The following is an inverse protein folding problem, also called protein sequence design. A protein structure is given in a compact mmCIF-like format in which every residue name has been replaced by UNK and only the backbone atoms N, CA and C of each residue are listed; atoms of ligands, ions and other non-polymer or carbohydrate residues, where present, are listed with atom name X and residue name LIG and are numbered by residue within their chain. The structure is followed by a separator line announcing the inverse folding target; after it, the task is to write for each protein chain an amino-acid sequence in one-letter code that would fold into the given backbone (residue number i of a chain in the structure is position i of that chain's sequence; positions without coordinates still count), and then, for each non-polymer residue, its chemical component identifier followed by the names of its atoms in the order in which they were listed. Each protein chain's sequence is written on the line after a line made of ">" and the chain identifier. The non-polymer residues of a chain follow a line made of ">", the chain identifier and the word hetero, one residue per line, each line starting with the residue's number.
data_IF_982637389488
#
_entry.id   IF_982637389488
#
_cell.length_a   1.000
_cell.length_b   1.000
_cell.length_c   1.000
_cell.angle_alpha   90.00
_cell.angle_beta   90.00
_cell.angle_gamma   90.00
#
_symmetry.space_group_name_H-M   'P 1'
#
loop_
_entity.id
_entity.type
_entity.pdbx_description
1 polymer ?
#
# COMPACT_ATOMS: atom_id res chain seq x y z
N UNK A 1 -4.52 17.54 24.45
CA UNK A 1 -3.34 18.90 24.67
C UNK A 1 -2.82 19.29 26.02
N UNK A 2 -2.84 17.88 26.65
CA UNK A 2 -2.69 17.81 28.47
C UNK A 2 -0.83 18.32 28.43
N UNK A 3 -0.21 18.69 27.45
CA UNK A 3 1.07 19.06 27.48
C UNK A 3 1.31 20.73 27.28
N UNK A 4 -0.18 21.63 26.94
CA UNK A 4 0.42 22.71 26.58
C UNK A 4 1.20 23.03 25.61
N UNK A 5 1.09 22.41 24.69
CA UNK A 5 1.79 22.46 23.38
C UNK A 5 0.80 22.32 22.25
N UNK A 6 0.87 23.04 20.98
CA UNK A 6 0.38 22.35 19.81
C UNK A 6 1.71 22.41 19.18
N UNK A 7 1.77 20.60 18.78
CA UNK A 7 2.77 20.19 17.90
C UNK A 7 2.20 20.85 16.21
N UNK A 8 3.29 20.97 15.55
CA UNK A 8 3.21 21.08 14.36
C UNK A 8 3.29 19.36 13.55
N UNK A 9 2.15 18.75 13.09
CA UNK A 9 2.60 17.68 11.71
C UNK A 9 2.92 17.90 10.81
N UNK A 10 3.98 17.28 10.16
CA UNK A 10 4.40 17.19 9.15
C UNK A 10 4.22 15.70 8.39
N UNK A 11 3.72 15.41 7.15
CA UNK A 11 3.33 14.51 6.76
C UNK A 11 3.99 14.23 5.43
N UNK A 12 4.53 13.23 5.24
CA UNK A 12 5.44 13.18 3.71
C UNK A 12 4.55 12.00 2.81
N UNK A 13 4.12 12.34 2.21
CA UNK A 13 3.33 11.82 1.27
C UNK A 13 3.71 11.87 -0.45
N UNK A 14 2.96 11.64 -1.81
CA UNK A 14 4.08 11.49 -2.63
C UNK A 14 3.62 12.57 -3.91
N UNK A 15 4.44 13.27 -4.89
CA UNK A 15 3.54 13.64 -5.74
C UNK A 15 2.52 12.97 -6.54
N UNK A 16 2.36 11.56 -6.72
CA UNK A 16 1.95 10.17 -7.27
C UNK A 16 0.29 10.63 -6.58
N UNK A 17 0.05 11.22 -6.08
CA UNK A 17 -1.54 11.18 -5.36
C UNK A 17 -2.57 11.72 -6.34
N UNK A 18 -1.55 12.39 -7.32
CA UNK A 18 -2.81 13.43 -8.42
C UNK A 18 -2.99 11.82 -9.20
N UNK A 19 -2.74 10.85 -9.22
CA UNK A 19 -3.35 9.45 -9.92
C UNK A 19 -2.49 9.53 -11.77
N UNK A 20 -3.21 8.69 -12.70
CA UNK A 20 -2.94 8.59 -13.98
C UNK A 20 -3.32 9.92 -14.88
N UNK A 21 -3.64 11.15 -14.13
CA UNK A 21 -4.57 11.97 -15.00
C UNK A 21 -3.37 13.04 -15.48
N UNK A 22 -3.65 13.72 -16.89
CA UNK A 22 -3.27 14.35 -17.54
C UNK A 22 -3.42 15.77 -17.06
N UNK A 23 -2.07 17.21 -17.35
CA UNK A 23 -2.27 18.46 -16.84
C UNK A 23 -1.13 18.69 -15.43
N UNK A 24 -1.51 19.85 -14.78
CA UNK A 24 -1.25 20.77 -13.88
C UNK A 24 -1.59 19.86 -12.73
N UNK A 25 -0.81 18.83 -12.00
CA UNK A 25 -1.45 18.78 -10.28
C UNK A 25 -1.10 20.00 -9.46
N UNK A 26 -1.94 20.92 -9.39
CA UNK A 26 -1.95 21.98 -8.19
C UNK A 26 -1.08 21.52 -6.57
N UNK A 27 -1.26 22.29 -6.39
CA UNK A 27 -0.40 22.46 -4.88
C UNK A 27 -1.55 22.11 -3.81
N UNK A 28 -2.82 21.54 -4.23
CA UNK A 28 -4.19 21.89 -3.25
C UNK A 28 -4.16 20.70 -2.32
N UNK A 29 -5.33 20.97 -1.38
CA UNK A 29 -5.51 18.90 -0.95
C UNK A 29 -5.94 17.83 -1.66
N UNK A 30 -6.12 16.72 -1.74
CA UNK A 30 -6.63 15.98 -2.31
C UNK A 30 -7.98 15.72 -2.34
N UNK A 31 -8.73 15.84 -1.46
CA UNK A 31 -10.08 16.46 -1.82
C UNK A 31 -10.33 17.59 -2.75
N UNK A 32 -9.92 18.53 -2.61
CA UNK A 32 -10.22 20.01 -3.61
C UNK A 32 -9.60 20.50 -4.47
N UNK A 33 -8.71 19.26 -5.25
CA UNK A 33 -7.75 19.28 -6.37
C UNK A 33 -8.67 19.06 -7.72
N UNK A 34 -8.43 19.86 -8.64
CA UNK A 34 -9.63 18.91 -9.98
C UNK A 34 -9.04 17.32 -10.60
N UNK A 35 -8.62 16.76 -9.79
CA UNK A 35 -8.45 15.44 -9.35
C UNK A 35 -9.09 14.44 -8.17
N UNK A 36 -9.53 15.62 -7.40
CA UNK A 36 -10.57 15.09 -6.51
C UNK A 36 -11.63 13.96 -6.98
N UNK A 37 -12.22 12.99 -6.23
CA UNK A 37 -12.54 11.76 -6.92
C UNK A 37 -13.35 12.00 -5.60
N UNK A 38 -15.01 11.64 -5.43
CA UNK A 38 -15.76 11.27 -4.34
C UNK A 38 -15.78 9.82 -3.55
N UNK A 39 -14.84 10.06 -3.41
CA UNK A 39 -14.40 8.08 -2.63
C UNK A 39 -14.23 9.24 -1.05
N UNK A 40 -15.10 7.95 -0.41
CA UNK A 40 -14.42 8.31 1.52
C UNK A 40 -13.78 7.16 1.54
N UNK A 41 -12.65 8.14 2.30
CA UNK A 41 -11.50 7.13 2.62
C UNK A 41 -12.43 6.03 3.62
N UNK A 42 -13.02 6.17 4.55
CA UNK A 42 -13.58 5.33 5.32
C UNK A 42 -14.60 4.21 4.48
N UNK A 43 -15.26 4.47 4.07
CA UNK A 43 -15.62 3.38 3.18
C UNK A 43 -14.76 2.47 2.24
N UNK A 44 -13.18 2.66 1.81
CA UNK A 44 -12.48 2.09 1.26
C UNK A 44 -11.36 1.33 2.46
N UNK A 45 -11.57 1.87 3.59
CA UNK A 45 -10.87 0.86 4.46
C UNK A 45 -12.10 -0.27 4.77
N UNK A 46 -13.14 0.18 4.90
CA UNK A 46 -13.85 -0.46 6.01
C UNK A 46 -14.18 -1.95 4.31
N UNK A 47 -14.29 -1.82 3.16
CA UNK A 47 -14.33 -2.74 2.11
C UNK A 47 -12.80 -3.53 2.18
N UNK A 48 -11.49 -2.87 2.24
CA UNK A 48 -10.67 -3.61 2.42
C UNK A 48 -10.14 -4.52 3.54
N UNK A 49 -11.13 -4.40 4.74
CA UNK A 49 -11.13 -4.91 5.75
C UNK A 49 -12.06 -6.22 5.36
N UNK A 50 -13.21 -5.84 5.22
CA UNK A 50 -13.72 -7.11 4.72
C UNK A 50 -13.33 -7.84 3.36
N UNK A 51 -12.67 -7.17 2.61
CA UNK A 51 -12.21 -8.00 1.70
C UNK A 51 -11.30 -9.21 1.72
N UNK A 52 -10.53 -8.47 2.95
CA UNK A 52 -9.04 -9.40 3.54
C UNK A 52 -10.26 -10.75 4.23
N UNK A 53 -11.01 -10.34 5.29
CA UNK A 53 -11.63 -11.24 6.00
C UNK A 53 -12.34 -12.38 4.74
N UNK A 54 -13.50 -11.92 4.14
CA UNK A 54 -13.47 -13.15 3.26
C UNK A 54 -12.51 -14.33 2.33
N UNK A 55 -11.64 -12.96 1.51
CA UNK A 55 -10.73 -13.66 1.55
C UNK A 55 -9.63 -14.79 2.41
N UNK A 56 -9.56 -14.52 3.17
CA UNK A 56 -9.10 -15.27 4.42
C UNK A 56 -9.71 -17.05 4.74
N UNK A 57 -11.28 -16.62 4.84
CA UNK A 57 -11.81 -16.76 5.51
C UNK A 57 -12.45 -18.14 4.01
N UNK A 58 -12.11 -17.63 2.82
CA UNK A 58 -12.18 -18.73 1.44
C UNK A 58 -11.36 -19.45 1.24
N UNK A 59 -9.91 -19.07 2.02
CA UNK A 59 -8.92 -19.74 1.46
C UNK A 59 -8.79 -21.25 2.81
N UNK A 60 -9.39 -21.16 3.78
CA UNK A 60 -9.60 -22.02 4.55
C UNK A 60 -11.02 -23.06 4.73
N UNK A 61 -11.78 -23.06 3.24
CA UNK A 61 -12.49 -23.71 2.37
C UNK A 61 -11.92 -25.10 2.54
N UNK A 62 -12.61 -26.43 2.70
CA UNK A 62 -11.93 -27.62 2.47
C UNK A 62 -11.86 -27.57 1.43
N UNK A 63 -12.39 -27.68 0.40
CA UNK A 63 -11.79 -27.17 -1.15
C UNK A 63 -10.51 -27.34 -1.63
N UNK A 64 -10.26 -25.65 -1.46
CA UNK A 64 -8.93 -24.88 -1.42
C UNK A 64 -7.36 -25.51 -0.72
N UNK A 65 -8.59 -26.08 0.73
CA UNK A 65 -7.08 -26.66 1.48
C UNK A 65 -7.16 -27.64 1.01
N UNK A 66 -7.78 -29.03 0.71
CA UNK A 66 -7.02 -30.08 -0.48
C UNK A 66 -6.00 -29.54 -1.76
N UNK A 67 -6.81 -28.72 -2.27
CA UNK A 67 -5.65 -28.27 -3.43
C UNK A 67 -4.11 -27.70 -2.86
N UNK A 68 -4.30 -26.81 -1.72
CA UNK A 68 -2.86 -26.62 -1.02
C UNK A 68 -2.11 -27.43 -0.74
N UNK A 69 -2.80 -28.47 -0.27
CA UNK A 69 -2.19 -30.12 0.19
C UNK A 69 -1.50 -30.27 -0.87
N UNK A 70 -2.52 -30.57 -1.80
CA UNK A 70 -2.05 -31.67 -3.10
C UNK A 70 -0.57 -31.01 -3.98
N UNK A 71 -1.13 -29.54 -3.61
CA UNK A 71 0.53 -28.89 -4.13
C UNK A 71 1.38 -28.77 -3.28
N UNK A 72 1.33 -28.74 -2.05
CA UNK A 72 2.21 -29.15 -1.23
C UNK A 72 3.29 -30.77 -1.07
N UNK A 73 2.29 -31.65 -1.22
CA UNK A 73 2.60 -32.99 -1.32
C UNK A 73 4.18 -33.10 -2.89
N UNK A 74 2.91 -32.38 -3.79
CA UNK A 74 3.94 -32.17 -5.39
C UNK A 74 5.21 -31.82 -5.31
N UNK A 75 5.54 -30.61 -4.47
CA UNK A 75 6.80 -30.01 -4.06
C UNK A 75 7.50 -30.58 -3.36
N UNK A 76 7.25 -31.18 -2.41
CA UNK A 76 8.16 -31.50 -1.24
C UNK A 76 8.61 -33.14 -1.04
N UNK A 77 7.59 -33.45 -2.34
CA UNK A 77 7.85 -35.37 -2.29
C UNK A 77 7.75 -36.42 -1.09
N UNK A 78 8.32 -37.04 -1.07
CA UNK A 78 8.01 -37.91 0.73
C UNK A 78 8.26 -37.36 1.83
N UNK A 79 8.46 -35.98 1.59
CA UNK A 79 8.48 -34.91 3.41
C UNK A 79 7.45 -35.23 4.09
N UNK A 80 7.69 -35.64 5.44
CA UNK A 80 7.05 -36.26 6.85
C UNK A 80 6.19 -35.48 6.93
N UNK A 81 5.09 -35.36 7.65
CA UNK A 81 3.65 -34.60 7.85
C UNK A 81 3.47 -33.24 8.47
N UNK A 82 4.54 -32.78 9.44
CA UNK A 82 5.29 -31.71 10.06
C UNK A 82 5.56 -30.61 8.70
N UNK A 83 6.39 -31.03 7.66
CA UNK A 83 6.37 -30.18 6.85
C UNK A 83 5.66 -30.27 5.63
N UNK A 84 4.80 -30.92 5.39
CA UNK A 84 3.59 -30.94 4.75
C UNK A 84 2.56 -29.99 5.26
N UNK A 85 2.40 -29.79 6.29
CA UNK A 85 1.15 -29.09 7.40
C UNK A 85 2.00 -27.46 6.73
N UNK A 86 3.16 -27.35 6.88
CA UNK A 86 3.81 -25.74 6.88
C UNK A 86 4.08 -25.40 5.49
N UNK A 87 3.85 -26.34 4.58
CA UNK A 87 4.24 -25.66 3.01
C UNK A 87 2.67 -25.62 2.48
N UNK A 88 1.42 -26.59 3.09
CA UNK A 88 -0.04 -26.27 2.74
C UNK A 88 -0.02 -24.83 3.32
N UNK A 89 -0.02 -24.27 4.62
CA UNK A 89 0.18 -23.04 4.97
C UNK A 89 0.95 -21.71 4.46
N UNK A 90 2.13 -22.23 4.23
CA UNK A 90 2.61 -21.34 3.37
C UNK A 90 1.99 -21.07 2.23
N UNK A 91 1.61 -22.59 0.84
CA UNK A 91 0.87 -22.08 -0.17
C UNK A 91 -0.41 -20.98 -0.18
N UNK A 92 -1.45 -21.34 1.39
CA UNK A 92 -2.25 -20.97 1.53
C UNK A 92 -2.41 -18.92 1.90
N UNK A 93 -1.08 -18.73 2.70
CA UNK A 93 -0.99 -17.46 2.89
C UNK A 93 -0.58 -16.85 1.53
N UNK A 94 0.32 -17.37 0.96
CA UNK A 94 0.95 -16.52 -0.72
C UNK A 94 -0.60 -16.65 -1.41
N UNK A 95 -1.51 -17.65 -1.49
CA UNK A 95 -2.50 -17.65 -2.46
C UNK A 95 -3.44 -15.84 -1.83
N UNK A 96 -3.43 -16.10 -0.63
CA UNK A 96 -4.19 -15.11 0.37
C UNK A 96 -3.51 -13.48 -0.09
N UNK A 97 -2.25 -13.51 0.13
CA UNK A 97 -1.37 -11.99 -0.30
C UNK A 97 -1.42 -12.12 -1.63
N UNK A 98 -1.86 -12.63 -2.90
CA UNK A 98 -1.91 -12.80 -4.56
C UNK A 98 -3.38 -11.99 -4.62
N UNK A 99 -4.26 -12.67 -3.93
CA UNK A 99 -5.45 -12.24 -4.30
C UNK A 99 -5.62 -10.75 -3.60
N UNK A 100 -5.19 -10.38 -2.45
CA UNK A 100 -5.21 -9.19 -2.09
C UNK A 100 -4.32 -7.97 -2.66
N UNK A 101 -2.99 -8.23 -2.93
CA UNK A 101 -2.52 -7.56 -3.83
C UNK A 101 -2.87 -7.33 -5.13
N UNK A 102 -3.85 -8.30 -6.14
CA UNK A 102 -4.48 -8.28 -7.21
C UNK A 102 -5.67 -7.18 -7.07
N UNK A 103 -6.31 -7.64 -5.69
CA UNK A 103 -7.64 -6.75 -5.69
C UNK A 103 -7.32 -5.03 -5.09
N UNK A 104 -6.05 -4.55 -4.46
CA UNK A 104 -5.78 -3.66 -3.89
C UNK A 104 -5.05 -2.86 -5.66
N UNK A 105 -4.93 -3.44 -6.64
CA UNK A 105 -4.05 -3.28 -8.07
C UNK A 105 -5.48 -3.06 -8.58
N UNK A 106 -6.64 -3.30 -8.58
CA UNK A 106 -7.36 -2.89 -9.27
C UNK A 106 -8.38 -2.13 -8.89
N UNK A 107 -8.17 -1.88 -7.82
CA UNK A 107 -9.15 -1.13 -6.97
C UNK A 107 -8.43 0.17 -7.40
N UNK A 108 -7.29 -0.06 -7.24
CA UNK A 108 -6.44 1.79 -7.47
C UNK A 108 -6.93 1.94 -9.27
N UNK A 109 -6.54 0.70 -9.84
CA UNK A 109 -6.52 1.50 -11.59
C UNK A 109 -7.90 1.66 -11.81
N UNK A 110 -8.64 1.12 -11.53
CA UNK A 110 -10.74 1.59 -11.38
C UNK A 110 -11.05 3.29 -10.89
N UNK A 111 -9.95 3.68 -10.31
CA UNK A 111 -10.58 4.60 -9.39
C UNK A 111 -9.46 5.54 -10.30
N UNK A 112 -8.38 5.42 -11.04
CA UNK A 112 -7.63 6.18 -11.72
C UNK A 112 -6.24 6.63 -11.24
N UNK A 113 -5.75 5.55 -10.06
CA UNK A 113 -4.35 5.72 -9.98
C UNK A 113 -3.44 4.14 -10.11
N UNK A 114 -2.28 4.48 -10.77
CA UNK A 114 -1.83 3.58 -11.40
C UNK A 114 -0.92 2.59 -10.22
N UNK A 115 -1.34 2.45 -9.12
CA UNK A 115 -0.73 1.32 -8.06
C UNK A 115 -1.67 1.44 -6.89
N UNK A 116 -1.82 0.61 -6.09
CA UNK A 116 -1.84 0.68 -4.66
C UNK A 116 -1.50 1.78 -3.77
N UNK A 117 0.12 1.72 -3.83
CA UNK A 117 0.91 3.08 -2.75
C UNK A 117 0.12 4.38 -3.27
N UNK A 118 0.32 4.97 -4.67
CA UNK A 118 0.25 6.11 -4.69
C UNK A 118 -1.77 6.50 -4.31
N UNK A 119 -2.64 5.71 -3.98
CA UNK A 119 -3.80 5.72 -4.06
C UNK A 119 -3.86 5.59 -2.32
N UNK A 120 -3.37 4.45 -1.79
CA UNK A 120 -3.65 4.47 -0.21
C UNK A 120 -2.65 6.02 -0.01
N UNK A 121 -1.75 6.73 -0.41
CA UNK A 121 -1.03 7.78 -0.14
C UNK A 121 -2.34 8.60 -0.44
N UNK A 122 -3.27 8.94 -1.30
CA UNK A 122 -4.21 9.89 -1.71
C UNK A 122 -4.82 9.70 0.03
N UNK A 123 -6.00 8.81 0.05
CA UNK A 123 -6.42 7.91 1.08
C UNK A 123 -5.91 8.98 2.42
N UNK A 124 -4.64 8.55 2.65
CA UNK A 124 -4.06 8.85 3.74
C UNK A 124 -4.09 10.15 3.79
N UNK A 125 -3.80 11.20 3.22
CA UNK A 125 -3.59 12.54 2.85
C UNK A 125 -5.39 13.13 3.58
N UNK A 126 -6.35 12.49 2.83
CA UNK A 126 -7.63 12.86 3.32
C UNK A 126 -8.24 12.50 4.97
N UNK A 127 -8.27 11.10 5.27
CA UNK A 127 -7.70 10.65 6.71
C UNK A 127 -7.46 11.58 7.35
N UNK A 128 -5.90 12.34 7.65
CA UNK A 128 -5.09 12.87 7.69
C UNK A 128 -5.69 14.09 7.84
N UNK A 129 -6.65 15.22 7.07
CA UNK A 129 -6.60 16.34 6.68
C UNK A 129 -7.95 16.43 7.71
N UNK A 130 -9.47 15.45 7.20
CA UNK A 130 -10.46 15.36 8.26
C UNK A 130 -10.13 14.79 9.69
N UNK A 131 -8.88 14.31 10.42
CA UNK A 131 -8.91 13.77 11.82
C UNK A 131 -7.37 14.56 12.31
N UNK A 132 -7.21 15.37 11.72
CA UNK A 132 -6.52 16.49 12.59
C UNK A 132 -6.72 17.50 13.80
N UNK A 133 -8.15 17.89 13.26
CA UNK A 133 -8.61 18.80 14.23
C UNK A 133 -8.01 19.96 14.41
N UNK A 134 -7.72 20.54 15.78
CA UNK A 134 -6.72 21.82 14.96
C UNK A 134 -5.04 21.97 15.29
N UNK A 135 -4.70 20.19 15.05
CA UNK A 135 -3.15 20.49 14.83
C UNK A 135 -2.59 20.83 13.26
N UNK A 136 -1.92 21.61 13.68
CA UNK A 136 -1.00 22.26 12.02
C UNK A 136 -0.76 21.33 11.14
N UNK A 137 -1.00 20.98 9.69
CA UNK A 137 -0.34 20.19 9.26
C UNK A 137 0.08 20.49 8.07
N UNK A 138 1.32 20.22 7.41
CA UNK A 138 2.16 20.39 6.28
C UNK A 138 1.99 19.15 5.74
N UNK A 139 1.82 18.83 4.52
CA UNK A 139 1.68 17.49 3.99
C UNK A 139 2.75 17.83 2.52
N UNK A 140 4.54 17.09 2.49
CA UNK A 140 5.37 17.40 1.80
C UNK A 140 4.92 15.89 0.32
N UNK A 141 4.91 16.54 -0.59
CA UNK A 141 4.90 15.60 -1.66
C UNK A 141 5.86 15.08 -2.70
N UNK A 142 6.86 14.81 -2.37
CA UNK A 142 8.14 14.17 -2.91
C UNK A 142 8.21 13.71 -4.44
N UNK A 143 8.94 13.90 -5.30
CA UNK A 143 8.83 12.85 -6.82
C UNK A 143 9.69 11.87 -6.17
N UNK A 144 10.49 11.20 -7.13
CA UNK A 144 11.53 10.32 -6.27
C UNK A 144 13.13 10.87 -6.02
N UNK A 145 13.59 10.37 -4.80
CA UNK A 145 14.27 10.68 -3.94
C UNK A 145 15.70 9.87 -4.21
N UNK A 146 16.32 10.32 -5.06
CA UNK A 146 17.22 9.67 -5.88
C UNK A 146 18.68 9.26 -4.71
N UNK A 147 19.03 10.10 -3.89
CA UNK A 147 20.40 9.96 -2.99
C UNK A 147 20.20 10.72 -2.52
N UNK A 148 21.18 11.09 -1.01
CA UNK A 148 21.66 11.99 0.06
C UNK A 148 21.93 12.91 -0.17
N UNK A 149 21.63 14.07 0.34
CA UNK A 149 22.11 15.74 0.09
C UNK A 149 23.46 15.60 0.95
N UNK A 150 23.49 15.14 2.20
CA UNK A 150 25.06 15.44 3.00
C UNK A 150 24.84 14.10 3.80
N UNK A 151 24.54 13.70 4.56
CA UNK A 151 24.43 12.48 4.98
C UNK A 151 24.07 10.80 4.90
N UNK A 152 25.32 9.65 5.13
CA UNK A 152 26.31 10.03 5.28
C UNK A 152 27.61 10.49 4.57
N UNK A 153 27.09 10.96 3.40
CA UNK A 153 27.74 11.56 2.13
C UNK A 153 27.24 11.94 0.93
N UNK A 154 27.49 13.44 0.57
CA UNK A 154 26.72 13.50 -0.84
C UNK A 154 26.85 12.45 -1.97
N UNK A 155 25.43 12.30 -2.49
CA UNK A 155 25.30 11.49 -3.41
C UNK A 155 24.92 10.09 -3.06
N UNK A 156 24.97 9.66 -1.37
CA UNK A 156 24.65 8.42 -0.77
C UNK A 156 23.58 7.81 -1.08
N UNK A 157 23.43 6.61 -1.94
CA UNK A 157 22.11 5.23 -1.73
C UNK A 157 22.17 4.29 -1.09
N UNK A 158 21.61 3.82 -0.56
CA UNK A 158 21.29 2.43 0.05
C UNK A 158 20.60 1.22 -0.56
N UNK A 159 21.20 0.81 -1.53
CA UNK A 159 21.22 -0.34 -2.49
C UNK A 159 20.61 0.04 -3.86
N UNK A 160 20.48 -0.97 -4.78
CA UNK A 160 20.14 -1.00 -6.45
C UNK A 160 18.20 -0.52 -5.98
N UNK A 161 18.12 0.96 -6.22
CA UNK A 161 16.69 0.83 -6.67
C UNK A 161 16.08 2.36 -7.61
N UNK A 162 14.95 2.29 -8.05
CA UNK A 162 14.72 3.25 -9.05
C UNK A 162 15.80 2.97 -10.38
N UNK A 163 16.15 4.30 -10.42
CA UNK A 163 17.07 4.78 -11.83
C UNK A 163 18.74 4.29 -11.58
N UNK A 164 19.35 3.91 -10.02
CA UNK A 164 20.62 3.54 -9.71
C UNK A 164 20.99 2.46 -10.73
N UNK A 165 19.98 1.28 -11.39
CA UNK A 165 20.91 0.37 -12.18
C UNK A 165 20.75 0.52 -13.85
N UNK A 166 20.84 2.23 -13.70
CA UNK A 166 20.64 3.03 -15.44
C UNK A 166 21.75 3.34 -14.92
N UNK A 167 22.32 4.17 -14.17
CA UNK A 167 23.34 5.38 -13.47
C UNK A 167 24.71 4.79 -13.31
N UNK A 168 24.83 3.64 -13.03
CA UNK A 168 25.91 2.55 -12.91
C UNK A 168 26.76 1.84 -14.01
#
# INVERSE_FOLDING_TARGET
>A
NDLGITPHLVAVSTCYVAGNRRGTAPEELVSQGPFAIGLEWKDEVESARRLKGDTEASSRQPERLTEFRKRARSELGAAGAPALAAKTEQLRERWVRDQLVGAGRSRAASVGWPDAYAFTKALGEQALTESKGDVPVSIVRPSIIESAWAEPRPGWIRGFRMAEPVII
#
